data_IF_774834585567
#
_entry.id   IF_774834585567
#
_cell.length_a   1.000
_cell.length_b   1.000
_cell.length_c   1.000
_cell.angle_alpha   90.00
_cell.angle_beta   90.00
_cell.angle_gamma   90.00
#
_symmetry.space_group_name_H-M   'P 1'
#
loop_
_entity.id
_entity.type
_entity.pdbx_description
1 polymer ?
#
# COMPACT_ATOMS: atom_id res chain seq x y z
N UNK A 1 -28.11 -32.21 -34.71
CA UNK A 1 -27.88 -30.95 -33.54
C UNK A 1 -27.47 -31.45 -32.59
N UNK A 2 -25.87 -31.04 -32.90
CA UNK A 2 -24.97 -31.20 -31.42
C UNK A 2 -23.79 -30.61 -31.87
N UNK A 3 -23.58 -29.38 -31.87
CA UNK A 3 -22.54 -28.94 -32.13
C UNK A 3 -22.23 -27.19 -31.45
N UNK A 4 -23.38 -27.23 -30.44
CA UNK A 4 -23.06 -25.89 -29.82
C UNK A 4 -22.74 -25.38 -28.39
N UNK A 5 -21.97 -26.44 -28.31
CA UNK A 5 -21.25 -26.13 -26.42
C UNK A 5 -19.93 -26.03 -26.12
N UNK A 6 -19.29 -26.36 -27.69
CA UNK A 6 -17.98 -26.59 -27.64
C UNK A 6 -16.97 -25.51 -27.95
N UNK A 7 -17.35 -24.70 -28.50
CA UNK A 7 -17.52 -22.92 -29.04
C UNK A 7 -17.35 -22.26 -28.04
N UNK A 8 -18.41 -22.60 -26.56
CA UNK A 8 -18.82 -21.48 -25.84
C UNK A 8 -16.89 -21.47 -24.64
N UNK A 9 -16.91 -23.32 -24.38
CA UNK A 9 -15.66 -23.35 -23.70
C UNK A 9 -14.54 -22.90 -23.95
N UNK A 10 -14.00 -22.90 -25.84
CA UNK A 10 -12.74 -22.26 -26.23
C UNK A 10 -12.41 -21.07 -26.04
N UNK A 11 -14.39 -19.90 -26.27
CA UNK A 11 -14.26 -18.37 -26.00
C UNK A 11 -13.87 -18.28 -24.60
N UNK A 12 -14.51 -19.08 -23.70
CA UNK A 12 -14.37 -18.45 -22.35
C UNK A 12 -12.53 -19.03 -21.94
N UNK A 13 -11.58 -20.05 -22.82
CA UNK A 13 -10.88 -20.14 -21.67
C UNK A 13 -9.60 -19.08 -22.70
N UNK A 14 -9.67 -18.84 -23.88
CA UNK A 14 -9.04 -17.78 -24.50
C UNK A 14 -9.35 -16.42 -23.83
N UNK A 15 -10.68 -16.21 -23.50
CA UNK A 15 -11.11 -14.79 -22.28
C UNK A 15 -9.84 -14.64 -20.95
N UNK A 16 -9.86 -15.86 -20.42
CA UNK A 16 -9.12 -16.49 -19.25
C UNK A 16 -7.37 -16.36 -19.42
N UNK A 17 -7.04 -16.90 -20.52
CA UNK A 17 -5.58 -16.26 -21.02
C UNK A 17 -5.34 -14.99 -21.35
N UNK A 18 -6.26 -14.51 -21.86
CA UNK A 18 -5.83 -13.09 -22.43
C UNK A 18 -5.95 -12.20 -20.70
N UNK A 19 -6.87 -12.02 -20.04
CA UNK A 19 -7.03 -11.66 -18.64
C UNK A 19 -5.66 -11.79 -17.65
N UNK A 20 -4.66 -13.02 -18.31
CA UNK A 20 -3.57 -13.81 -17.30
C UNK A 20 -2.90 -13.05 -18.18
N UNK A 21 -2.62 -12.49 -19.37
CA UNK A 21 -1.30 -11.60 -19.99
C UNK A 21 -1.76 -10.76 -19.46
N UNK A 22 -2.62 -9.48 -19.46
CA UNK A 22 -3.01 -8.38 -19.00
C UNK A 22 -2.49 -8.21 -17.85
N UNK A 23 -2.58 -8.92 -17.02
CA UNK A 23 -2.06 -8.87 -15.36
C UNK A 23 -0.84 -9.07 -15.32
N UNK A 24 -0.44 -10.27 -16.05
CA UNK A 24 1.31 -9.55 -15.98
C UNK A 24 1.51 -8.92 -17.00
N UNK A 25 1.18 -8.33 -17.25
CA UNK A 25 1.17 -6.89 -18.02
C UNK A 25 1.36 -5.30 -16.74
N UNK A 26 0.61 -5.84 -16.58
CA UNK A 26 0.19 -4.66 -15.30
C UNK A 26 1.26 -4.76 -14.46
N UNK A 27 1.26 -6.11 -13.82
CA UNK A 27 2.30 -6.47 -12.39
C UNK A 27 4.06 -5.83 -13.10
N UNK A 28 4.51 -5.93 -14.04
CA UNK A 28 5.85 -5.48 -15.66
C UNK A 28 5.44 -4.19 -15.48
N UNK A 29 4.34 -3.38 -15.92
CA UNK A 29 4.32 -1.88 -15.58
C UNK A 29 4.14 -1.13 -14.16
N UNK A 30 3.89 -1.86 -13.20
CA UNK A 30 3.88 -1.52 -11.64
C UNK A 30 4.94 -1.68 -11.35
N UNK A 31 5.85 -2.39 -11.71
CA UNK A 31 7.17 -2.75 -11.01
C UNK A 31 8.25 -1.47 -11.83
N UNK A 32 8.19 -1.39 -13.25
CA UNK A 32 8.93 -0.15 -13.88
C UNK A 32 8.58 1.13 -13.42
N UNK A 33 7.33 0.99 -12.81
CA UNK A 33 7.07 2.92 -12.48
C UNK A 33 7.51 2.65 -11.20
N UNK A 34 7.42 1.66 -10.21
CA UNK A 34 8.56 1.89 -8.70
C UNK A 34 10.04 2.62 -9.04
N UNK A 35 10.38 1.60 -9.99
CA UNK A 35 11.91 1.97 -10.45
C UNK A 35 11.97 3.33 -10.95
N UNK A 36 10.78 3.90 -11.41
CA UNK A 36 10.71 5.36 -12.20
C UNK A 36 11.21 6.63 -10.62
N UNK A 37 9.91 5.80 -9.99
CA UNK A 37 10.03 7.21 -8.60
C UNK A 37 11.13 6.80 -7.82
N UNK A 38 11.71 5.79 -7.70
CA UNK A 38 12.91 6.09 -7.09
C UNK A 38 14.32 6.38 -7.43
N UNK A 39 14.31 6.38 -8.98
CA UNK A 39 15.31 7.10 -9.92
C UNK A 39 14.67 8.94 -9.66
N UNK A 40 13.66 8.85 -9.82
CA UNK A 40 13.16 10.45 -10.06
C UNK A 40 13.44 11.14 -8.10
N UNK A 41 13.16 10.16 -7.04
CA UNK A 41 14.00 10.35 -5.97
C UNK A 41 15.38 10.52 -5.64
N UNK A 42 16.17 9.94 -6.18
CA UNK A 42 17.92 10.03 -6.08
C UNK A 42 17.76 11.68 -7.34
N UNK A 43 17.64 11.55 -8.60
CA UNK A 43 17.63 13.15 -9.06
C UNK A 43 17.34 14.23 -8.20
N UNK A 44 15.90 13.67 -7.82
CA UNK A 44 15.50 14.86 -6.76
C UNK A 44 16.57 15.54 -5.65
N UNK A 45 16.66 14.02 -5.23
CA UNK A 45 17.65 14.56 -3.69
C UNK A 45 19.32 15.27 -4.51
N UNK A 46 19.61 15.31 -5.87
CA UNK A 46 20.77 15.89 -6.39
C UNK A 46 20.47 17.73 -6.60
N UNK A 47 18.71 17.77 -6.67
CA UNK A 47 18.84 19.26 -7.16
C UNK A 47 18.99 20.10 -6.06
N UNK A 48 19.23 21.98 -5.85
CA UNK A 48 19.08 22.82 -5.08
C UNK A 48 17.70 22.77 -4.33
N UNK A 49 18.10 23.23 -2.67
CA UNK A 49 17.23 23.05 -2.42
C UNK A 49 15.74 23.87 -1.86
N UNK A 50 15.68 25.11 -2.77
CA UNK A 50 14.22 25.79 -2.99
C UNK A 50 13.75 24.93 -4.10
N UNK A 51 14.52 23.84 -4.81
CA UNK A 51 13.50 23.24 -5.86
C UNK A 51 13.10 22.06 -5.84
N UNK A 52 13.53 21.34 -4.60
CA UNK A 52 13.15 19.75 -3.97
C UNK A 52 11.72 19.92 -3.39
N UNK A 53 11.04 21.08 -3.13
CA UNK A 53 9.84 20.84 -2.45
C UNK A 53 8.81 20.51 -3.23
N UNK A 54 8.85 21.10 -4.40
CA UNK A 54 7.38 20.62 -5.59
C UNK A 54 7.90 19.25 -5.79
N UNK A 55 8.92 19.52 -6.18
CA UNK A 55 9.04 17.62 -6.87
C UNK A 55 8.82 16.35 -5.79
N UNK A 56 9.07 16.91 -4.82
CA UNK A 56 9.56 15.51 -3.49
C UNK A 56 7.23 15.97 -3.60
N UNK A 57 6.61 16.58 -3.54
CA UNK A 57 4.88 16.68 -3.50
C UNK A 57 4.54 15.81 -3.92
N UNK A 58 5.02 15.91 -5.52
CA UNK A 58 4.78 14.95 -6.87
C UNK A 58 4.91 14.00 -6.52
N UNK A 59 6.12 13.20 -6.11
CA UNK A 59 6.60 12.04 -6.22
C UNK A 59 5.76 11.05 -5.42
N UNK A 60 5.43 12.30 -3.76
CA UNK A 60 4.25 11.75 -2.61
C UNK A 60 3.02 11.45 -3.38
N UNK A 61 2.49 12.28 -4.32
CA UNK A 61 0.98 11.82 -4.94
C UNK A 61 1.47 10.87 -6.01
N UNK A 62 2.15 10.52 -6.32
CA UNK A 62 2.45 9.34 -7.70
C UNK A 62 2.72 8.10 -7.00
N UNK A 63 3.47 8.48 -6.01
CA UNK A 63 3.36 6.93 -5.01
C UNK A 63 1.97 6.44 -4.17
N UNK A 64 1.24 7.33 -3.90
CA UNK A 64 -0.18 7.26 -3.26
C UNK A 64 -1.36 6.85 -4.38
N UNK A 65 -0.69 6.92 -5.48
CA UNK A 65 -1.56 6.47 -7.07
C UNK A 65 -0.80 5.20 -7.27
N UNK A 66 0.23 5.60 -7.54
CA UNK A 66 0.99 3.44 -7.12
C UNK A 66 0.38 2.53 -6.43
N UNK A 67 0.19 2.73 -5.18
CA UNK A 67 -0.15 2.67 -3.85
C UNK A 67 -1.64 2.15 -4.05
N UNK A 68 -2.97 2.87 -4.45
CA UNK A 68 -3.75 2.67 -5.05
C UNK A 68 -3.91 1.32 -6.04
N UNK A 69 -3.21 1.67 -7.55
CA UNK A 69 -3.48 0.43 -8.65
C UNK A 69 -2.79 -0.98 -7.98
N UNK A 70 -1.74 -0.83 -7.07
CA UNK A 70 -1.49 -1.84 -6.64
C UNK A 70 -2.19 -2.63 -6.26
N UNK A 71 -3.21 -2.37 -4.83
CA UNK A 71 -4.25 -2.31 -4.13
C UNK A 71 -5.27 -3.31 -5.12
N UNK A 72 -5.48 -2.53 -5.77
CA UNK A 72 -6.47 -2.59 -6.96
C UNK A 72 -6.52 -3.90 -8.04
N UNK A 73 -4.77 -4.01 -8.45
CA UNK A 73 -4.42 -5.51 -8.77
C UNK A 73 -4.20 -6.20 -8.55
N UNK A 74 -3.90 -6.32 -7.16
CA UNK A 74 -3.73 -7.58 -5.78
C UNK A 74 -5.58 -7.89 -5.77
N UNK A 75 -6.31 -7.88 -5.72
CA UNK A 75 -7.83 -7.69 -5.92
C UNK A 75 -8.08 -8.13 -7.25
N UNK A 76 -7.91 -8.02 -8.60
CA UNK A 76 -8.04 -8.42 -9.17
C UNK A 76 -6.95 -10.05 -9.32
N UNK A 77 -6.17 -9.89 -9.15
CA UNK A 77 -5.33 -11.32 -9.13
C UNK A 77 -6.06 -12.37 -8.06
N UNK A 78 -6.47 -11.58 -6.92
CA UNK A 78 -7.24 -12.73 -5.83
C UNK A 78 -8.39 -13.25 -6.84
N UNK A 79 -9.29 -12.66 -7.90
CA UNK A 79 -10.57 -13.10 -8.66
C UNK A 79 -10.13 -13.81 -9.69
N UNK A 80 -8.90 -13.72 -10.08
CA UNK A 80 -8.32 -14.35 -10.72
C UNK A 80 -8.05 -15.63 -9.90
N UNK A 81 -7.21 -15.43 -9.04
CA UNK A 81 -7.15 -17.03 -8.35
C UNK A 81 -7.96 -17.74 -7.97
N UNK A 82 -9.25 -17.14 -7.65
CA UNK A 82 -10.78 -17.93 -7.45
C UNK A 82 -11.54 -18.39 -8.52
N UNK A 83 -11.29 -17.89 -9.59
CA UNK A 83 -11.90 -18.39 -10.68
C UNK A 83 -10.71 -19.85 -11.49
N UNK A 84 -10.10 -19.71 -11.01
CA UNK A 84 -8.88 -20.26 -11.44
C UNK A 84 -9.11 -21.88 -10.47
N UNK A 85 -9.21 -21.54 -9.35
CA UNK A 85 -9.67 -22.46 -7.99
C UNK A 85 -11.02 -23.59 -8.10
N UNK A 86 -11.78 -21.86 -8.78
CA UNK A 86 -13.47 -22.89 -8.48
C UNK A 86 -14.07 -23.59 -9.66
N UNK A 87 -13.09 -22.88 -10.67
CA UNK A 87 -13.40 -23.57 -12.16
C UNK A 87 -15.17 -22.77 -12.60
N UNK A 88 -14.64 -22.62 -14.21
CA UNK A 88 -15.65 -21.92 -14.88
C UNK A 88 -16.74 -23.37 -15.44
N UNK A 89 -16.39 -24.82 -14.93
CA UNK A 89 -16.98 -25.87 -14.74
C UNK A 89 -17.85 -26.50 -13.53
N UNK A 90 -18.83 -25.36 -12.82
CA UNK A 90 -19.85 -26.13 -12.76
C UNK A 90 -21.03 -26.88 -13.33
N UNK A 91 -19.97 -28.55 -13.00
CA UNK A 91 -21.19 -29.75 -13.26
C UNK A 91 -20.76 -29.50 -14.83
N UNK A 92 -20.00 -30.41 -15.82
CA UNK A 92 -20.35 -31.67 -16.60
C UNK A 92 -19.85 -33.10 -16.08
N UNK A 93 -21.21 -33.52 -15.39
CA UNK A 93 -20.91 -34.53 -14.77
C UNK A 93 -20.85 -35.76 -16.39
N UNK A 94 -19.70 -35.84 -16.42
CA UNK A 94 -19.21 -36.85 -17.41
C UNK A 94 -17.69 -37.25 -17.51
N UNK A 95 -17.25 -38.32 -16.79
CA UNK A 95 -15.80 -39.14 -17.45
C UNK A 95 -14.73 -38.97 -16.60
N UNK A 96 -14.58 -39.51 -15.73
CA UNK A 96 -13.47 -39.71 -14.56
C UNK A 96 -12.16 -39.84 -15.09
N UNK A 97 -11.92 -38.72 -15.73
CA UNK A 97 -10.05 -39.14 -15.89
C UNK A 97 -9.61 -38.75 -14.58
N UNK A 98 -8.68 -39.41 -14.23
CA UNK A 98 -7.52 -39.69 -13.17
C UNK A 98 -6.85 -38.49 -13.23
N UNK A 99 -6.44 -37.97 -14.18
CA UNK A 99 -5.49 -36.94 -14.73
C UNK A 99 -6.12 -35.47 -14.93
N UNK A 100 -7.15 -35.59 -15.16
CA UNK A 100 -7.92 -33.96 -14.90
C UNK A 100 -7.60 -33.61 -13.22
N UNK A 101 -8.29 -34.31 -12.75
CA UNK A 101 -8.37 -34.61 -10.87
C UNK A 101 -7.26 -33.96 -10.23
N UNK A 102 -6.23 -34.73 -11.07
CA UNK A 102 -4.39 -34.87 -10.76
C UNK A 102 -3.70 -33.44 -10.54
N UNK A 103 -4.32 -32.88 -11.82
CA UNK A 103 -3.70 -31.37 -12.38
C UNK A 103 -4.64 -29.94 -11.16
N UNK A 104 -5.86 -30.37 -11.13
CA UNK A 104 -6.78 -29.88 -10.00
C UNK A 104 -6.32 -29.65 -8.89
N UNK A 105 -5.95 -30.64 -8.34
CA UNK A 105 -5.15 -30.96 -6.91
C UNK A 105 -4.15 -30.08 -7.11
N UNK A 106 -2.95 -30.35 -7.96
CA UNK A 106 -1.80 -29.95 -8.29
C UNK A 106 -2.15 -28.27 -8.29
N UNK A 107 -2.89 -27.58 -9.09
CA UNK A 107 -2.73 -26.59 -9.09
C UNK A 107 -3.54 -25.63 -7.75
N UNK A 108 -4.37 -26.20 -7.21
CA UNK A 108 -4.93 -25.96 -5.74
C UNK A 108 -4.05 -26.07 -4.86
N UNK A 109 -3.23 -27.17 -4.51
CA UNK A 109 -1.90 -27.15 -4.21
C UNK A 109 -0.89 -25.78 -4.41
N UNK A 110 -0.55 -25.76 -5.63
CA UNK A 110 -0.08 -24.21 -6.20
C UNK A 110 -0.45 -23.10 -5.75
N UNK A 111 -1.60 -23.22 -5.53
CA UNK A 111 -2.75 -21.56 -5.18
C UNK A 111 -2.81 -21.22 -3.32
N UNK A 112 -2.84 -22.65 -2.85
CA UNK A 112 -2.50 -22.64 -1.07
C UNK A 112 -1.33 -22.55 -0.67
N UNK A 113 -0.22 -23.06 -1.79
CA UNK A 113 0.88 -22.43 -1.42
C UNK A 113 1.34 -20.83 -1.53
N UNK A 114 0.94 -20.13 -2.29
CA UNK A 114 1.06 -18.77 -3.07
C UNK A 114 0.18 -18.01 -1.95
N UNK A 115 -1.28 -18.87 -1.31
CA UNK A 115 -1.86 -17.95 -0.56
C UNK A 115 -1.25 -17.85 0.71
N UNK A 116 -0.04 -18.90 1.42
CA UNK A 116 0.58 -19.09 2.72
C UNK A 116 1.47 -18.12 2.09
N UNK A 117 1.82 -18.09 1.46
CA UNK A 117 3.17 -16.96 1.05
C UNK A 117 2.45 -15.45 1.51
N UNK A 118 1.32 -15.12 0.77
CA UNK A 118 0.98 -14.11 0.72
C UNK A 118 0.69 -13.36 2.16
N UNK A 119 0.23 -14.47 3.16
CA UNK A 119 -0.64 -14.40 4.63
C UNK A 119 0.84 -14.16 5.27
N UNK A 120 2.03 -15.11 4.83
CA UNK A 120 3.36 -14.82 6.00
C UNK A 120 3.95 -13.20 5.76
N UNK A 121 4.03 -12.61 4.29
CA UNK A 121 3.81 -11.33 3.85
C UNK A 121 3.36 -10.54 4.43
N UNK A 122 1.69 -10.57 4.65
CA UNK A 122 0.80 -9.33 5.21
C UNK A 122 1.21 -9.58 6.89
N UNK A 123 1.43 -10.68 7.07
CA UNK A 123 2.00 -10.84 9.10
C UNK A 123 3.31 -9.76 9.20
N UNK A 124 4.03 -10.52 7.90
CA UNK A 124 5.94 -9.45 8.04
C UNK A 124 4.85 -7.99 7.98
N UNK A 125 4.39 -7.62 6.66
CA UNK A 125 3.93 -6.26 6.66
C UNK A 125 3.31 -5.11 7.84
N UNK A 126 2.51 -5.91 8.62
CA UNK A 126 1.60 -6.08 9.76
C UNK A 126 2.54 -5.67 11.10
N UNK A 127 3.63 -6.57 11.23
CA UNK A 127 4.74 -6.47 12.13
C UNK A 127 5.29 -5.28 11.89
N UNK A 128 5.95 -4.87 10.57
CA UNK A 128 6.44 -3.71 10.58
C UNK A 128 5.75 -2.40 10.51
N UNK A 129 4.42 -2.46 10.49
CA UNK A 129 3.78 -1.65 10.71
C UNK A 129 3.22 -0.35 11.92
N UNK A 130 2.91 -1.93 12.91
CA UNK A 130 3.22 -1.93 14.05
C UNK A 130 4.41 -1.16 14.71
N UNK A 131 5.35 -1.79 14.84
CA UNK A 131 6.29 -0.75 14.75
C UNK A 131 6.41 0.39 14.56
N UNK A 132 6.32 0.78 13.26
CA UNK A 132 6.30 2.30 12.75
C UNK A 132 5.41 3.12 13.42
N UNK A 133 3.83 2.85 14.10
CA UNK A 133 3.00 2.74 14.79
C UNK A 133 3.66 3.33 16.37
N UNK A 134 4.20 2.46 16.56
CA UNK A 134 4.89 2.48 17.78
C UNK A 134 5.93 3.78 18.22
N UNK A 135 7.21 4.00 16.94
CA UNK A 135 8.04 5.17 16.90
C UNK A 135 7.03 6.47 16.80
N UNK A 136 6.28 6.73 16.33
CA UNK A 136 5.14 7.20 16.01
C UNK A 136 4.47 7.88 17.32
N UNK A 137 4.02 7.02 17.84
CA UNK A 137 3.52 7.59 19.35
C UNK A 137 4.17 7.77 20.18
N UNK A 138 6.21 7.45 20.33
CA UNK A 138 6.82 8.04 20.85
C UNK A 138 7.22 8.88 21.05
N UNK A 139 7.13 9.46 19.70
CA UNK A 139 7.71 10.92 18.90
C UNK A 139 6.44 11.80 19.60
N UNK A 140 5.35 11.67 19.51
CA UNK A 140 3.71 12.35 19.82
C UNK A 140 4.22 12.52 21.35
N UNK A 141 4.62 11.62 22.33
CA UNK A 141 5.10 11.60 23.55
C UNK A 141 5.57 12.71 23.89
N UNK A 142 7.09 12.69 23.21
CA UNK A 142 8.00 13.89 23.35
C UNK A 142 7.62 15.16 22.65
N UNK A 143 7.08 15.19 21.97
CA UNK A 143 6.59 16.59 21.28
C UNK A 143 5.39 17.13 22.32
N UNK A 144 4.66 16.28 22.98
CA UNK A 144 3.92 17.02 23.61
C UNK A 144 4.50 17.08 25.39
N UNK A 145 5.69 16.64 25.63
CA UNK A 145 6.72 17.42 26.76
C UNK A 145 7.29 18.64 25.97
N UNK A 146 7.43 18.61 25.27
CA UNK A 146 8.06 20.17 24.47
C UNK A 146 7.14 21.29 24.17
N UNK A 147 5.69 20.72 24.03
CA UNK A 147 5.01 21.70 24.26
C UNK A 147 4.54 22.14 25.36
N UNK A 148 4.66 20.81 26.68
CA UNK A 148 4.49 21.60 27.80
C UNK A 148 5.24 22.12 28.57
N UNK A 149 6.53 21.59 28.05
CA UNK A 149 7.59 22.54 28.23
C UNK A 149 7.54 24.47 28.00
N UNK A 150 7.30 24.10 26.81
CA UNK A 150 7.19 25.41 26.09
C UNK A 150 5.85 26.56 26.96
N UNK A 151 4.78 25.62 27.25
CA UNK A 151 3.58 26.50 27.94
C UNK A 151 4.20 26.86 29.32
N UNK A 152 4.94 26.24 30.08
CA UNK A 152 5.24 26.57 31.48
C UNK A 152 6.45 27.43 31.38
N UNK A 153 7.36 27.52 30.52
CA UNK A 153 8.30 28.94 30.10
C UNK A 153 7.45 29.99 29.75
N UNK A 154 6.47 30.00 29.07
CA UNK A 154 5.86 31.17 28.69
C UNK A 154 5.10 31.78 29.32
N UNK A 155 4.47 30.84 30.66
CA UNK A 155 3.76 31.20 31.75
C UNK A 155 4.31 31.94 32.77
N UNK A 156 5.92 31.40 32.92
CA UNK A 156 7.13 32.18 33.51
C UNK A 156 7.22 33.66 32.78
N UNK A 157 7.52 33.68 31.43
CA UNK A 157 7.63 34.80 31.16
C UNK A 157 6.58 35.87 31.48
N UNK A 158 5.17 35.46 31.62
CA UNK A 158 4.69 36.54 31.39
C UNK A 158 4.09 36.85 32.82
N UNK A 159 4.73 36.07 33.85
CA UNK A 159 4.67 36.58 35.45
C UNK A 159 5.86 37.68 35.31
N UNK A 160 7.00 37.57 35.26
CA UNK A 160 7.95 38.68 34.72
C UNK A 160 7.56 39.68 33.98
N UNK A 161 7.05 39.66 32.87
CA UNK A 161 6.41 40.97 32.38
C UNK A 161 5.31 41.34 33.07
N UNK A 162 4.46 40.80 33.93
CA UNK A 162 3.63 41.49 34.96
C UNK A 162 4.14 42.11 35.83
N UNK A 163 5.13 41.55 36.91
CA UNK A 163 5.99 41.69 37.37
C UNK A 163 6.96 43.63 36.83
N UNK A 164 7.14 43.20 35.62
CA UNK A 164 8.15 44.39 34.88
C UNK A 164 6.88 45.59 34.85
N UNK A 165 5.67 45.43 34.28
CA UNK A 165 4.70 46.55 34.29
C UNK A 165 4.57 47.08 35.41
N UNK A 166 4.25 46.69 36.83
CA UNK A 166 4.43 46.95 37.62
C UNK A 166 4.80 47.95 38.85
N UNK A 167 6.46 47.26 38.31
CA UNK A 167 8.10 48.25 38.34
C UNK A 167 7.82 49.13 38.14
N UNK A 168 7.56 49.29 36.68
CA UNK A 168 7.53 50.49 35.56
C UNK A 168 6.33 51.56 36.07
N UNK A 169 5.08 51.14 36.47
CA UNK A 169 3.88 51.71 36.92
C UNK A 169 4.23 52.96 38.16
N UNK A 170 4.97 51.97 39.15
CA UNK A 170 5.52 52.20 40.61
C UNK A 170 6.83 53.62 40.12
N UNK A 171 7.23 53.28 38.88
CA UNK A 171 8.42 54.17 38.72
C UNK A 171 8.04 55.81 38.24
N UNK A 172 7.17 55.41 37.09
CA UNK A 172 6.54 56.73 36.94
C UNK A 172 5.48 57.54 37.77
N UNK A 173 5.11 56.98 38.63
CA UNK A 173 4.07 57.68 39.54
C UNK A 173 5.06 58.27 40.43
N UNK A 174 6.47 58.30 40.69
CA UNK A 174 7.63 59.15 41.66
C UNK A 174 7.84 60.29 40.85
#
# INVERSE_FOLDING_TARGET
MVAFGEWDGFENFLVLEQRKNYLKSIEGANEEAREVLDQMTIEVSNLPSNQRSSYNAKIRNYRTELDTVTVTYNKLLDAQDKVELFGSNRYTDDSGDSSEQRKQLLSNNSSLERSSQRLHDSQRIAMETENIGSNILNDLRSQREQINGARNTLSQADNYVDRSVQTLKTMGRR
#
